data_IF_352536338597
#
_entry.id   IF_352536338597
#
_cell.length_a   1.000
_cell.length_b   1.000
_cell.length_c   1.000
_cell.angle_alpha   90.00
_cell.angle_beta   90.00
_cell.angle_gamma   90.00
#
_symmetry.space_group_name_H-M   'P 1'
#
loop_
_entity.id
_entity.type
_entity.pdbx_description
1 polymer ?
#
# COMPACT_ATOMS: atom_id res chain seq x y z
N UNK A 1 -12.42 -36.09 41.29
CA UNK A 1 -12.15 -36.19 39.83
C UNK A 1 -12.27 -34.34 39.99
N UNK A 2 -11.67 -33.76 39.75
CA UNK A 2 -11.68 -32.09 39.96
C UNK A 2 -12.40 -31.61 38.52
N UNK A 3 -13.47 -30.94 38.57
CA UNK A 3 -13.95 -30.02 37.04
C UNK A 3 -13.54 -28.69 37.62
N UNK A 4 -12.61 -27.89 37.49
CA UNK A 4 -12.34 -27.00 37.17
C UNK A 4 -13.38 -26.05 36.49
N UNK A 5 -14.26 -25.68 36.76
CA UNK A 5 -14.96 -24.53 36.05
C UNK A 5 -14.16 -23.51 36.11
N UNK A 6 -13.40 -22.88 34.79
CA UNK A 6 -13.24 -21.34 34.46
C UNK A 6 -14.30 -20.51 34.42
N UNK A 7 -14.51 -19.83 35.69
CA UNK A 7 -15.22 -18.16 35.07
C UNK A 7 -14.33 -17.39 33.82
N UNK A 8 -15.61 -17.64 33.02
CA UNK A 8 -15.42 -16.77 31.97
C UNK A 8 -15.21 -15.38 32.50
N UNK A 9 -13.81 -14.42 32.04
CA UNK A 9 -13.53 -13.00 32.05
C UNK A 9 -14.50 -12.41 31.69
N UNK A 10 -15.51 -12.31 31.68
CA UNK A 10 -16.71 -11.32 30.87
C UNK A 10 -17.86 -10.49 31.86
N UNK A 11 -17.65 -10.70 33.02
CA UNK A 11 -18.73 -10.16 33.74
C UNK A 11 -17.46 -8.95 35.20
N UNK A 12 -16.53 -8.97 34.57
CA UNK A 12 -15.95 -7.24 35.00
C UNK A 12 -15.78 -6.27 34.41
N UNK A 13 -16.33 -6.10 33.70
CA UNK A 13 -16.39 -4.95 32.57
C UNK A 13 -17.80 -4.04 33.01
N UNK A 14 -17.93 -3.62 33.86
CA UNK A 14 -19.06 -2.85 34.05
C UNK A 14 -19.96 -1.71 32.83
N UNK A 15 -21.00 -2.14 33.15
CA UNK A 15 -22.31 -1.40 32.49
C UNK A 15 -21.52 -0.09 32.35
N UNK A 16 -21.51 0.69 31.32
CA UNK A 16 -21.03 1.65 30.41
C UNK A 16 -21.85 1.30 28.74
N UNK A 17 -23.19 2.27 28.69
CA UNK A 17 -23.63 2.35 27.46
C UNK A 17 -22.47 2.97 26.41
N UNK A 18 -21.91 2.55 25.93
CA UNK A 18 -21.62 3.84 24.61
C UNK A 18 -20.74 2.48 23.54
N UNK A 19 -21.31 2.69 21.79
CA UNK A 19 -20.68 1.99 21.05
C UNK A 19 -19.84 0.86 20.20
N UNK A 20 -21.04 0.23 20.03
CA UNK A 20 -20.39 -0.72 18.70
C UNK A 20 -20.04 -0.18 17.58
N UNK A 21 -18.75 -0.35 17.18
CA UNK A 21 -18.23 0.62 16.24
C UNK A 21 -19.54 0.23 14.71
N UNK A 22 -20.72 0.73 14.76
CA UNK A 22 -21.44 1.11 13.53
C UNK A 22 -21.02 1.55 12.36
N UNK A 23 -20.15 0.33 11.78
CA UNK A 23 -20.17 0.47 10.20
C UNK A 23 -18.17 -0.21 9.89
N UNK A 24 -18.85 -1.71 9.28
CA UNK A 24 -17.78 -2.41 9.06
C UNK A 24 -17.37 -1.98 7.64
N UNK A 25 -17.51 -0.62 7.31
CA UNK A 25 -17.43 0.10 5.74
C UNK A 25 -16.53 1.03 6.07
N UNK A 26 -15.44 1.69 5.27
CA UNK A 26 -14.88 2.41 4.82
C UNK A 26 -15.85 3.76 4.68
N UNK A 27 -15.80 4.81 5.42
CA UNK A 27 -16.65 6.43 5.24
C UNK A 27 -16.38 6.44 3.86
N UNK A 28 -17.71 6.71 3.16
CA UNK A 28 -17.79 7.13 2.15
C UNK A 28 -16.91 8.42 1.74
N UNK A 29 -16.78 9.82 2.44
CA UNK A 29 -15.45 11.01 2.19
C UNK A 29 -14.03 10.65 2.12
N UNK A 30 -13.70 9.08 2.67
CA UNK A 30 -12.44 8.92 2.71
C UNK A 30 -12.41 8.30 1.61
N UNK A 31 -13.47 7.45 0.97
CA UNK A 31 -13.39 6.61 -0.59
C UNK A 31 -13.43 7.97 -1.81
N UNK A 32 -13.87 9.04 -1.54
CA UNK A 32 -14.05 10.47 -2.54
C UNK A 32 -12.48 10.49 -2.32
N UNK A 33 -12.15 11.57 -1.76
CA UNK A 33 -10.80 12.13 -1.09
C UNK A 33 -9.91 11.03 -1.29
N UNK A 34 -9.46 9.78 -1.42
CA UNK A 34 -8.92 8.93 -1.85
C UNK A 34 -8.96 8.76 -3.40
N UNK A 35 -10.09 8.80 -3.95
CA UNK A 35 -10.28 8.73 -5.24
C UNK A 35 -9.32 10.04 -6.03
N UNK A 36 -9.52 11.23 -5.59
CA UNK A 36 -9.21 12.49 -5.58
C UNK A 36 -7.28 12.65 -5.06
N UNK A 37 -6.72 11.42 -4.86
CA UNK A 37 -5.49 12.03 -4.03
C UNK A 37 -4.38 11.67 -5.92
N UNK A 38 -3.77 12.59 -5.40
CA UNK A 38 -2.71 12.29 -6.52
C UNK A 38 -1.53 11.51 -6.51
N UNK A 39 -1.86 10.87 -7.23
CA UNK A 39 -0.42 9.26 -7.63
C UNK A 39 1.08 9.76 -8.06
N UNK A 40 1.80 9.42 -8.01
CA UNK A 40 2.95 9.89 -8.65
C UNK A 40 3.17 8.42 -9.64
N UNK A 41 3.54 8.46 -11.39
CA UNK A 41 4.23 7.28 -12.24
C UNK A 41 5.93 7.62 -11.99
N UNK A 42 6.59 7.01 -12.36
CA UNK A 42 7.68 6.60 -12.93
C UNK A 42 7.96 5.64 -13.79
N UNK A 43 9.13 5.86 -14.66
CA UNK A 43 9.87 4.70 -15.53
C UNK A 43 11.26 4.87 -14.73
N UNK A 44 11.48 3.63 -14.96
CA UNK A 44 12.55 3.02 -14.78
C UNK A 44 12.62 2.04 -16.06
N UNK A 45 14.23 2.39 -16.51
CA UNK A 45 14.81 1.62 -17.91
C UNK A 45 15.93 1.09 -17.62
N UNK A 46 15.79 -0.38 -18.35
CA UNK A 46 17.18 -1.40 -17.70
C UNK A 46 17.55 -1.58 -19.40
N UNK A 47 18.53 -1.10 -19.39
CA UNK A 47 19.30 -1.31 -20.93
C UNK A 47 19.86 -2.42 -21.79
N UNK A 48 19.79 -3.40 -20.73
CA UNK A 48 20.55 -4.54 -20.82
C UNK A 48 20.72 -5.61 -19.64
N UNK A 49 20.44 -7.01 -20.31
CA UNK A 49 20.43 -7.86 -19.28
C UNK A 49 21.35 -7.81 -18.14
N UNK A 50 21.17 -6.68 -17.26
CA UNK A 50 22.16 -6.98 -15.95
C UNK A 50 21.35 -7.78 -15.09
N UNK A 51 22.20 -8.14 -13.73
CA UNK A 51 21.34 -9.02 -11.86
C UNK A 51 20.68 -8.22 -11.50
N UNK A 52 20.03 -7.43 -12.40
CA UNK A 52 19.04 -6.32 -11.76
C UNK A 52 17.81 -7.40 -10.62
N UNK A 53 17.86 -7.24 -9.78
CA UNK A 53 17.08 -8.39 -8.53
C UNK A 53 16.10 -7.50 -7.52
N UNK A 54 14.96 -7.40 -8.95
CA UNK A 54 13.70 -7.01 -8.54
C UNK A 54 13.04 -7.85 -7.73
N UNK A 55 12.75 -7.76 -6.54
CA UNK A 55 11.47 -9.20 -5.96
C UNK A 55 10.34 -8.10 -5.99
N UNK A 56 9.10 -9.04 -6.57
CA UNK A 56 7.73 -8.74 -6.67
C UNK A 56 6.73 -9.61 -5.67
N UNK A 57 6.22 -8.76 -5.21
CA UNK A 57 5.02 -9.89 -4.27
C UNK A 57 3.90 -9.61 -5.17
N UNK A 58 2.96 -10.93 -5.61
CA UNK A 58 2.17 -10.77 -6.13
C UNK A 58 0.68 -10.95 -5.21
N UNK A 59 0.12 -9.83 -5.38
CA UNK A 59 -1.31 -10.15 -4.02
C UNK A 59 -2.57 -10.28 -5.08
N UNK A 60 -3.51 -11.22 -4.60
CA UNK A 60 -4.49 -11.44 -5.39
C UNK A 60 -5.58 -11.64 -4.80
N UNK A 61 -7.01 -10.60 -5.39
CA UNK A 61 -8.33 -10.44 -4.16
C UNK A 61 -8.75 -11.90 -4.96
N UNK A 62 -9.97 -12.31 -4.29
CA UNK A 62 -10.94 -13.35 -4.80
C UNK A 62 -11.59 -12.99 -6.33
N UNK A 63 -11.44 -11.64 -6.88
CA UNK A 63 -12.39 -11.05 -8.32
C UNK A 63 -11.64 -9.57 -8.14
N UNK A 64 -10.30 -10.20 -8.65
CA UNK A 64 -10.03 -8.56 -9.20
C UNK A 64 -8.43 -9.37 -9.89
N UNK A 65 -7.87 -8.61 -10.30
CA UNK A 65 -6.46 -8.70 -11.07
C UNK A 65 -5.46 -8.53 -10.18
N UNK A 66 -4.70 -8.77 -10.61
CA UNK A 66 -3.61 -9.11 -9.55
C UNK A 66 -2.77 -8.14 -9.70
N UNK A 67 -2.34 -7.66 -8.41
CA UNK A 67 -0.92 -6.21 -7.91
C UNK A 67 0.06 -6.81 -7.77
N UNK A 68 0.79 -6.68 -8.49
CA UNK A 68 2.46 -6.44 -8.80
C UNK A 68 3.23 -5.56 -7.53
N UNK A 69 3.61 -5.62 -6.67
CA UNK A 69 4.41 -4.81 -5.16
C UNK A 69 5.96 -5.07 -5.34
N UNK A 70 6.43 -4.14 -5.95
CA UNK A 70 8.27 -4.15 -5.24
C UNK A 70 8.18 -4.23 -4.40
N UNK A 71 8.88 -5.51 -3.70
CA UNK A 71 9.07 -5.95 -2.14
C UNK A 71 10.32 -5.82 -1.65
N UNK A 72 11.26 -6.10 -2.88
CA UNK A 72 12.91 -6.10 -2.61
C UNK A 72 13.23 -5.37 -4.07
N UNK A 73 14.11 -4.48 -3.97
CA UNK A 73 15.08 -4.04 -5.23
C UNK A 73 16.54 -3.88 -4.67
N UNK A 74 17.28 -4.23 -5.24
CA UNK A 74 18.84 -3.42 -5.64
C UNK A 74 19.44 -2.53 -5.99
N UNK A 75 17.97 -2.39 -6.94
CA UNK A 75 18.15 -0.37 -7.45
C UNK A 75 17.84 0.33 -6.89
N UNK A 76 18.23 1.96 -6.91
CA UNK A 76 17.87 2.67 -6.11
C UNK A 76 16.61 3.25 -6.95
N UNK A 77 16.73 3.22 -7.94
CA UNK A 77 15.42 3.83 -8.42
C UNK A 77 14.09 3.01 -8.60
N UNK A 78 14.21 2.03 -8.21
CA UNK A 78 13.20 1.29 -7.71
C UNK A 78 12.55 0.98 -6.30
N UNK A 79 11.81 2.03 -6.30
CA UNK A 79 11.26 1.97 -5.21
C UNK A 79 10.23 0.80 -4.27
N UNK A 80 10.85 0.22 -3.20
CA UNK A 80 10.39 -0.57 -2.35
C UNK A 80 8.81 0.01 -2.16
N UNK A 81 7.97 -1.12 -2.03
CA UNK A 81 6.09 -0.39 -2.14
C UNK A 81 5.43 -0.30 -3.15
N UNK A 82 6.44 0.57 -4.79
CA UNK A 82 5.81 0.72 -5.53
C UNK A 82 5.20 -0.37 -6.20
N UNK A 83 3.99 -0.24 -6.33
CA UNK A 83 2.99 -1.14 -8.30
C UNK A 83 4.01 -1.26 -8.81
N UNK A 84 4.33 -2.09 -9.63
CA UNK A 84 4.15 -2.25 -11.06
C UNK A 84 3.34 -2.52 -12.26
N UNK A 85 3.22 -1.35 -12.55
CA UNK A 85 1.49 -1.16 -13.49
C UNK A 85 1.77 -1.70 -14.82
N UNK A 86 3.00 -1.23 -15.27
CA UNK A 86 3.08 -1.78 -17.41
C UNK A 86 4.96 -1.92 -17.08
N UNK A 87 4.71 -3.42 -18.00
CA UNK A 87 6.18 -3.92 -18.49
C UNK A 87 5.93 -3.14 -20.24
N UNK A 88 7.53 -2.37 -20.52
CA UNK A 88 7.17 -2.15 -22.10
C UNK A 88 5.77 -1.45 -22.50
N UNK A 89 4.99 -0.88 -21.34
CA UNK A 89 4.00 0.22 -21.96
C UNK A 89 2.93 -1.29 -22.26
N UNK A 90 3.16 -2.14 -21.78
CA UNK A 90 1.96 -3.16 -21.69
C UNK A 90 1.58 -3.97 -20.68
N UNK A 91 -0.11 -4.33 -20.32
CA UNK A 91 -0.20 -4.91 -18.94
C UNK A 91 0.13 -6.00 -18.34
N UNK A 92 0.99 -6.46 -17.36
CA UNK A 92 1.38 -7.81 -17.13
C UNK A 92 0.29 -8.69 -17.14
N UNK A 93 0.57 -9.86 -17.58
CA UNK A 93 -0.59 -10.44 -18.03
C UNK A 93 -0.97 -11.24 -16.50
N UNK A 94 -1.78 -11.77 -16.66
CA UNK A 94 -2.54 -12.67 -15.69
C UNK A 94 -1.72 -14.02 -15.29
N UNK A 95 -0.52 -13.98 -14.97
CA UNK A 95 0.17 -15.48 -14.67
C UNK A 95 -0.63 -16.55 -13.86
N UNK A 96 0.16 -17.45 -13.21
CA UNK A 96 0.04 -18.53 -12.07
C UNK A 96 0.77 -17.88 -10.51
N UNK A 97 -0.50 -17.92 -9.69
CA UNK A 97 0.01 -17.49 -7.88
C UNK A 97 1.39 -16.94 -8.06
N UNK A 98 2.17 -17.94 -8.22
CA UNK A 98 3.34 -18.04 -7.63
C UNK A 98 4.27 -17.76 -8.85
N UNK A 99 4.08 -16.74 -9.73
CA UNK A 99 4.73 -15.85 -10.82
C UNK A 99 5.23 -14.75 -9.95
N UNK A 100 6.39 -14.53 -10.00
CA UNK A 100 7.26 -13.73 -9.18
C UNK A 100 8.50 -13.05 -10.22
N UNK A 101 8.07 -13.66 -11.04
CA UNK A 101 9.07 -13.14 -12.65
C UNK A 101 8.54 -12.28 -13.69
N UNK A 102 8.88 -10.92 -13.18
CA UNK A 102 7.90 -10.10 -13.72
C UNK A 102 8.05 -9.63 -15.23
N UNK A 103 9.19 -10.60 -15.78
CA UNK A 103 9.60 -10.35 -17.07
C UNK A 103 9.35 -11.91 -17.98
N UNK A 104 9.06 -13.16 -17.63
CA UNK A 104 8.86 -14.24 -17.84
C UNK A 104 7.98 -14.65 -18.86
N UNK A 105 6.91 -13.41 -18.87
CA UNK A 105 5.80 -13.71 -19.93
C UNK A 105 6.17 -12.95 -21.30
N UNK A 106 7.53 -11.91 -21.33
CA UNK A 106 7.94 -10.65 -22.70
C UNK A 106 9.13 -12.07 -22.99
N UNK A 107 9.13 -13.31 -23.49
CA UNK A 107 9.95 -13.92 -23.74
C UNK A 107 10.56 -13.15 -25.33
N UNK A 108 9.92 -12.47 -25.69
CA UNK A 108 10.09 -12.50 -27.09
C UNK A 108 11.35 -10.55 -27.03
N UNK A 109 10.85 -10.04 -26.04
CA UNK A 109 11.21 -8.66 -25.59
C UNK A 109 12.68 -8.61 -25.55
N UNK A 110 13.44 -7.83 -26.70
CA UNK A 110 15.04 -7.48 -26.36
C UNK A 110 14.90 -6.40 -25.65
N UNK A 111 16.17 -6.08 -24.72
CA UNK A 111 16.71 -5.02 -23.94
C UNK A 111 16.11 -3.43 -25.24
N UNK A 112 16.11 -2.48 -24.68
CA UNK A 112 15.90 -2.54 -23.22
C UNK A 112 14.63 -2.29 -22.86
N UNK A 113 14.18 -2.67 -21.44
CA UNK A 113 13.07 -2.99 -20.91
C UNK A 113 12.40 -1.98 -19.96
N UNK A 114 11.51 -1.56 -20.00
CA UNK A 114 10.87 -0.23 -19.36
C UNK A 114 9.52 -1.03 -18.10
N UNK A 115 9.88 -0.70 -16.76
CA UNK A 115 8.88 -0.66 -16.18
C UNK A 115 8.59 0.63 -15.80
N UNK A 116 6.41 1.28 -15.91
CA UNK A 116 6.28 1.54 -15.43
C UNK A 116 5.39 1.71 -13.87
N UNK A 117 6.11 2.41 -12.75
CA UNK A 117 5.91 1.98 -11.25
C UNK A 117 5.05 3.03 -11.15
N UNK A 118 4.35 2.66 -10.60
CA UNK A 118 3.16 4.03 -9.51
C UNK A 118 3.62 3.80 -7.53
N UNK A 119 3.83 5.26 -7.41
CA UNK A 119 4.65 5.46 -6.11
C UNK A 119 3.32 5.72 -5.06
N UNK A 120 3.14 4.88 -4.03
CA UNK A 120 1.99 5.17 -3.03
C UNK A 120 2.33 6.48 -2.69
N UNK A 121 1.42 6.77 -1.98
CA UNK A 121 1.57 8.34 -1.35
C UNK A 121 2.19 8.30 0.22
N UNK A 122 2.67 9.18 0.59
CA UNK A 122 3.68 9.06 2.13
C UNK A 122 2.58 10.04 2.75
N UNK A 123 2.82 9.88 3.93
CA UNK A 123 2.11 11.04 4.75
C UNK A 123 3.47 10.85 6.66
N UNK A 124 3.92 11.79 7.04
CA UNK A 124 4.45 11.70 8.24
C UNK A 124 3.67 13.35 9.44
N UNK A 125 3.54 12.96 10.01
CA UNK A 125 3.11 13.67 11.55
C UNK A 125 3.51 13.26 12.81
N UNK A 126 2.99 14.37 13.76
CA UNK A 126 3.00 13.69 15.06
C UNK A 126 1.01 13.10 15.34
N UNK A 127 1.21 12.52 16.23
CA UNK A 127 -0.62 11.80 16.30
C UNK A 127 -0.61 11.52 17.54
N UNK A 128 -2.02 11.41 18.24
CA UNK A 128 -2.47 10.88 19.43
C UNK A 128 -2.84 9.80 19.34
N UNK A 129 -1.99 8.57 20.06
CA UNK A 129 -2.57 6.92 19.36
C UNK A 129 -3.07 6.74 21.22
N UNK A 130 -4.00 6.18 21.17
CA UNK A 130 -4.52 5.12 22.30
C UNK A 130 -3.61 3.72 22.63
N UNK A 131 -3.43 3.60 23.44
CA UNK A 131 -2.41 2.20 24.36
C UNK A 131 -3.22 1.03 24.08
N UNK A 132 -2.02 -0.35 23.59
CA UNK A 132 -2.85 -1.24 23.08
C UNK A 132 -3.02 -2.06 24.87
N UNK A 133 -2.12 -1.25 25.75
CA UNK A 133 -2.25 -1.79 27.58
C UNK A 133 -3.31 -2.10 28.11
N UNK A 134 -4.75 -2.06 27.52
CA UNK A 134 -5.79 -1.98 28.44
C UNK A 134 -6.89 -0.83 28.87
N UNK A 135 -5.34 0.22 29.73
CA UNK A 135 -5.66 1.41 30.39
C UNK A 135 -5.85 2.61 29.39
N UNK A 136 -6.76 3.37 29.73
CA UNK A 136 -7.38 4.55 28.81
C UNK A 136 -6.23 5.66 28.83
N UNK A 137 -5.08 5.13 28.21
CA UNK A 137 -3.98 6.00 28.24
C UNK A 137 -3.46 6.36 26.40
N UNK A 138 -3.66 7.71 26.38
CA UNK A 138 -3.27 8.21 25.23
C UNK A 138 -1.56 8.54 24.91
N UNK A 139 -1.19 8.29 24.07
CA UNK A 139 0.57 8.74 23.71
C UNK A 139 0.69 9.23 21.95
N UNK A 140 1.52 10.55 22.36
CA UNK A 140 1.48 11.16 21.42
C UNK A 140 2.73 10.26 20.27
N UNK A 141 3.09 10.04 19.01
CA UNK A 141 3.58 9.55 18.81
C UNK A 141 4.43 10.32 17.42
N UNK A 142 4.77 9.98 16.52
CA UNK A 142 5.48 10.40 15.37
C UNK A 142 5.36 9.11 14.50
N UNK A 143 4.14 9.52 13.51
CA UNK A 143 3.64 8.99 12.20
C UNK A 143 4.49 8.40 11.25
N UNK A 144 4.52 7.86 10.35
CA UNK A 144 5.05 7.59 8.79
C UNK A 144 4.27 6.67 8.24
N UNK A 145 3.47 7.19 7.08
CA UNK A 145 3.09 6.30 6.57
C UNK A 145 3.77 6.30 5.08
N UNK A 146 4.60 5.03 4.77
CA UNK A 146 5.66 4.96 3.65
C UNK A 146 5.04 3.32 3.15
N UNK A 147 5.18 3.06 1.75
CA UNK A 147 5.27 1.74 1.30
C UNK A 147 4.56 0.42 1.45
N UNK A 148 3.27 0.65 1.81
CA UNK A 148 2.42 0.14 2.47
C UNK A 148 2.56 -0.51 3.92
N UNK A 149 2.83 0.48 4.78
CA UNK A 149 3.52 0.50 6.40
C UNK A 149 3.19 1.63 6.62
N UNK A 150 2.44 1.91 7.66
CA UNK A 150 2.71 2.63 9.13
C UNK A 150 3.36 2.16 10.05
N UNK A 151 4.34 3.22 10.20
CA UNK A 151 5.21 2.71 11.41
C UNK A 151 4.99 4.40 12.55
N UNK A 152 5.06 4.06 13.39
CA UNK A 152 5.51 4.66 14.69
C UNK A 152 6.69 5.37 15.62
N UNK A 153 6.84 6.21 15.92
CA UNK A 153 8.21 6.47 16.81
C UNK A 153 7.59 7.32 18.22
N UNK A 154 8.71 6.89 19.01
CA UNK A 154 8.61 8.03 20.22
C UNK A 154 9.97 9.07 19.77
N UNK A 155 9.45 10.09 19.97
CA UNK A 155 10.57 10.96 19.96
C UNK A 155 11.46 11.75 21.04
N UNK A 156 12.54 10.92 21.08
CA UNK A 156 13.66 11.16 22.01
C UNK A 156 14.62 12.63 22.54
N UNK A 157 14.84 13.04 21.38
CA UNK A 157 15.99 13.92 20.93
C UNK A 157 15.18 14.93 19.41
N UNK A 158 15.69 15.77 19.00
CA UNK A 158 15.44 16.56 18.00
C UNK A 158 15.66 15.62 16.66
N UNK A 159 16.72 14.70 16.28
CA UNK A 159 16.93 13.81 15.79
C UNK A 159 16.97 12.28 15.90
N UNK A 160 16.37 12.06 17.54
CA UNK A 160 16.82 11.09 17.97
C UNK A 160 15.11 9.86 17.87
N UNK A 161 14.59 9.00 17.03
CA UNK A 161 13.90 8.66 17.02
C UNK A 161 13.59 7.14 17.52
N UNK A 162 12.79 6.32 18.57
CA UNK A 162 13.27 5.07 18.73
C UNK A 162 11.78 4.80 17.77
N UNK A 163 11.42 3.79 17.55
CA UNK A 163 10.79 2.68 16.71
C UNK A 163 9.74 1.79 17.61
N UNK A 164 8.71 2.07 17.84
CA UNK A 164 7.87 1.42 18.63
C UNK A 164 6.84 0.68 18.32
N UNK A 165 6.55 0.87 16.84
CA UNK A 165 5.77 -0.32 16.18
C UNK A 165 5.66 0.13 14.96
N UNK A 166 4.63 -1.30 14.30
CA UNK A 166 4.46 -0.63 12.67
C UNK A 166 3.30 -1.49 12.37
N UNK A 167 2.25 -1.32 11.61
CA UNK A 167 1.48 -2.11 10.92
C UNK A 167 1.11 -2.09 9.63
N UNK A 168 1.08 -3.52 9.13
CA UNK A 168 1.20 -3.88 7.42
C UNK A 168 -0.70 -3.09 7.21
N UNK A 169 -0.31 -2.19 6.18
CA UNK A 169 -1.64 -1.72 5.22
C UNK A 169 -2.71 -2.34 4.34
N UNK A 170 -2.00 -3.64 4.20
CA UNK A 170 -2.90 -4.43 3.65
C UNK A 170 -3.72 -5.13 4.06
N UNK A 171 -5.02 -4.70 3.08
CA UNK A 171 -6.69 -5.17 4.30
C UNK A 171 -6.93 -4.51 5.08
N UNK A 172 -6.32 -3.38 5.55
CA UNK A 172 -6.93 -2.49 7.02
C UNK A 172 -8.06 -2.44 6.61
N UNK A 173 -8.72 -2.66 7.53
CA UNK A 173 -10.35 -1.79 7.87
C UNK A 173 -10.23 -0.46 8.09
N UNK A 174 -11.28 0.64 7.86
CA UNK A 174 -10.79 1.91 8.55
C UNK A 174 -12.21 1.94 9.09
N UNK A 175 -12.64 2.71 10.44
CA UNK A 175 -13.41 3.04 10.89
C UNK A 175 -13.40 4.49 11.63
N UNK A 176 -14.64 5.63 11.44
CA UNK A 176 -14.09 6.47 12.10
C UNK A 176 -14.92 6.20 13.58
N UNK A 177 -14.47 6.56 14.86
CA UNK A 177 -14.94 7.00 15.46
C UNK A 177 -15.09 7.99 16.42
N UNK A 178 -15.33 7.84 17.96
CA UNK A 178 -15.24 9.30 18.58
C UNK A 178 -15.02 8.60 20.60
N UNK A 179 -14.53 9.31 21.09
CA UNK A 179 -14.47 9.39 22.59
C UNK A 179 -15.39 10.81 23.49
N UNK A 180 -15.46 10.71 24.23
CA UNK A 180 -15.53 11.69 25.02
C UNK A 180 -15.09 12.92 25.23
N UNK A 181 -13.62 12.84 25.03
CA UNK A 181 -12.69 13.77 24.68
C UNK A 181 -12.02 13.67 23.60
N UNK A 182 -12.51 13.01 22.73
CA UNK A 182 -11.59 13.28 21.21
C UNK A 182 -12.29 12.67 19.85
N UNK A 183 -12.87 13.59 19.41
CA UNK A 183 -14.25 13.25 18.65
C UNK A 183 -13.89 13.26 17.69
N UNK A 184 -12.51 13.65 16.87
CA UNK A 184 -12.01 12.83 15.58
C UNK A 184 -11.27 11.57 15.90
N UNK A 185 -11.20 10.81 16.07
CA UNK A 185 -10.73 9.46 16.17
C UNK A 185 -10.60 8.16 15.00
N UNK A 186 -9.89 7.70 14.50
CA UNK A 186 -9.65 6.77 13.41
C UNK A 186 -9.55 5.35 14.06
N UNK A 187 -9.90 4.72 13.92
CA UNK A 187 -10.07 3.18 13.85
C UNK A 187 -9.14 2.25 13.06
N UNK A 188 -7.97 1.69 12.99
CA UNK A 188 -7.18 0.82 12.04
C UNK A 188 -7.56 -0.36 12.39
N UNK A 189 -8.15 -1.45 11.38
CA UNK A 189 -7.93 -3.04 12.17
C UNK A 189 -7.40 -3.70 11.11
N UNK A 190 -6.66 -4.59 11.68
CA UNK A 190 -6.50 -5.85 10.56
C UNK A 190 -6.62 -7.25 11.20
N UNK A 191 -6.55 -7.37 12.22
CA UNK A 191 -7.56 -8.73 12.90
C UNK A 191 -7.71 -7.94 14.47
N UNK A 192 -8.36 -8.61 15.21
CA UNK A 192 -8.80 -8.62 16.38
C UNK A 192 -7.93 -8.26 17.27
N UNK A 193 -6.79 -8.65 17.32
CA UNK A 193 -5.71 -8.37 18.14
C UNK A 193 -4.75 -7.55 17.39
N UNK A 194 -4.97 -6.63 16.35
CA UNK A 194 -4.25 -6.01 15.51
C UNK A 194 -4.63 -5.23 15.19
N UNK A 195 -5.42 -4.28 16.01
CA UNK A 195 -5.88 -2.51 16.06
C UNK A 195 -5.10 -1.82 16.69
N UNK A 196 -4.84 -0.28 15.96
CA UNK A 196 -4.29 0.79 16.27
C UNK A 196 -5.68 2.29 16.22
N UNK A 197 -5.50 2.61 17.66
CA UNK A 197 -6.56 3.79 17.33
C UNK A 197 -6.06 5.44 17.22
N UNK A 198 -5.99 6.21 16.30
CA UNK A 198 -5.64 7.27 16.79
C UNK A 198 -6.30 8.76 16.70
N UNK A 199 -5.97 9.92 17.15
CA UNK A 199 -6.59 10.83 17.74
C UNK A 199 -6.40 12.05 16.81
N UNK A 200 -6.95 12.63 16.59
CA UNK A 200 -6.88 14.20 15.40
C UNK A 200 -7.12 14.88 16.50
N UNK A 201 -6.61 16.60 15.93
CA UNK A 201 -7.32 17.58 15.94
C UNK A 201 -8.26 18.04 15.61
N UNK A 202 -8.28 18.15 14.33
CA UNK A 202 -9.45 18.27 13.33
C UNK A 202 -10.00 17.56 12.83
N UNK A 203 -11.46 17.54 12.00
CA UNK A 203 -12.35 16.35 11.33
C UNK A 203 -11.48 16.40 9.87
N UNK A 204 -10.54 17.40 9.44
CA UNK A 204 -9.85 17.78 8.17
C UNK A 204 -8.47 16.86 8.54
N UNK A 205 -7.52 17.03 8.95
CA UNK A 205 -6.51 16.28 9.69
C UNK A 205 -6.83 14.91 9.55
N UNK A 206 -7.88 14.50 9.82
CA UNK A 206 -8.60 12.60 10.08
C UNK A 206 -9.07 12.38 8.65
N UNK A 207 -9.14 13.23 7.60
CA UNK A 207 -9.93 12.61 6.67
C UNK A 207 -8.98 12.62 6.01
N UNK A 208 -7.74 13.70 6.44
CA UNK A 208 -6.67 13.40 5.08
C UNK A 208 -5.76 12.15 5.67
N UNK A 209 -5.68 12.03 6.52
CA UNK A 209 -4.79 10.66 7.05
C UNK A 209 -5.55 9.77 6.52
N UNK A 210 -7.20 9.63 6.89
CA UNK A 210 -7.76 8.19 6.70
C UNK A 210 -7.65 8.05 4.71
N UNK A 211 -8.27 9.46 4.36
CA UNK A 211 -7.66 9.12 2.62
C UNK A 211 -6.15 8.30 2.60
N UNK A 212 -5.19 9.10 3.20
CA UNK A 212 -3.79 8.45 2.98
C UNK A 212 -3.57 6.80 2.78
N UNK A 213 -4.19 6.66 4.22
CA UNK A 213 -4.06 5.22 4.73
C UNK A 213 -4.65 4.32 3.92
N UNK A 214 -5.71 4.77 3.25
CA UNK A 214 -7.08 3.97 2.56
C UNK A 214 -6.15 3.70 1.16
N UNK A 215 -5.97 4.97 -0.12
CA UNK A 215 -5.34 5.26 -0.90
C UNK A 215 -4.40 3.75 -1.29
N UNK A 216 -3.52 4.10 0.31
CA UNK A 216 -2.15 3.08 0.17
C UNK A 216 -2.34 1.61 0.88
N UNK A 217 -3.26 0.94 1.55
CA UNK A 217 -4.43 0.21 1.62
C UNK A 217 -4.57 -0.52 0.28
N UNK A 218 -5.70 0.42 -0.42
CA UNK A 218 -5.85 -0.29 -1.87
C UNK A 218 -4.86 -0.24 -3.08
N UNK A 219 -3.86 0.53 -3.13
CA UNK A 219 -2.50 0.12 -3.72
C UNK A 219 -1.91 -1.53 -3.24
N UNK A 220 -1.92 -1.58 -2.14
CA UNK A 220 -1.62 -2.36 -1.52
C UNK A 220 -2.17 -4.07 -1.71
N UNK A 221 -3.26 -4.02 -1.58
CA UNK A 221 -4.26 -4.64 -2.20
C UNK A 221 -5.20 -5.81 -3.25
N UNK A 222 -5.52 -4.07 -4.02
CA UNK A 222 -6.20 -4.39 -5.28
C UNK A 222 -5.60 -3.04 -6.54
N UNK A 223 -4.72 -3.15 -5.70
CA UNK A 223 -3.57 -1.86 -6.72
C UNK A 223 -4.24 -0.26 -7.24
N UNK A 224 -4.17 0.60 -8.39
CA UNK A 224 -4.80 1.56 -7.79
C UNK A 224 -6.33 1.47 -8.40
N UNK A 225 -7.21 2.45 -8.11
CA UNK A 225 -8.61 2.68 -8.77
C UNK A 225 -8.46 2.79 -10.17
N UNK A 226 -9.78 2.72 -11.04
CA UNK A 226 -9.72 3.81 -11.88
C UNK A 226 -9.82 5.14 -12.42
N UNK A 227 -9.74 5.41 -11.42
CA UNK A 227 -9.80 7.20 -11.19
C UNK A 227 -8.39 7.53 -11.04
N UNK A 228 -7.52 7.14 -10.14
CA UNK A 228 -5.69 7.07 -10.58
C UNK A 228 -5.32 6.60 -11.85
N UNK A 229 -5.74 5.54 -12.30
CA UNK A 229 -5.75 5.03 -13.66
C UNK A 229 -6.09 6.26 -14.85
N UNK A 230 -6.95 6.85 -14.71
CA UNK A 230 -7.47 7.83 -15.55
C UNK A 230 -6.69 9.18 -15.16
N UNK A 231 -6.27 9.35 -14.08
CA UNK A 231 -5.96 10.80 -13.82
C UNK A 231 -4.28 10.80 -13.88
N UNK A 232 -3.50 9.17 -14.69
CA UNK A 232 -2.23 8.85 -14.80
C UNK A 232 -1.97 8.72 -15.99
N UNK A 233 -3.30 8.71 -16.99
CA UNK A 233 -3.39 8.53 -18.24
C UNK A 233 -3.02 7.55 -18.74
N UNK A 234 -3.55 6.03 -17.87
CA UNK A 234 -2.71 4.77 -17.78
C UNK A 234 -4.44 3.95 -18.09
N UNK A 235 -5.36 4.61 -18.63
CA UNK A 235 -6.39 3.80 -19.11
C UNK A 235 -6.60 3.46 -20.39
N UNK A 236 -5.31 3.56 -21.58
CA UNK A 236 -5.31 3.29 -22.61
C UNK A 236 -4.08 2.19 -22.45
N UNK A 237 -3.98 1.60 -23.10
CA UNK A 237 -2.61 0.33 -23.70
C UNK A 237 -1.80 1.30 -24.19
N UNK A 238 -0.30 1.85 -23.60
CA UNK A 238 0.42 2.15 -24.31
C UNK A 238 1.12 1.16 -25.67
N UNK A 239 0.48 1.34 -26.46
CA UNK A 239 1.44 0.41 -27.88
C UNK A 239 3.04 1.29 -27.58
N UNK A 240 4.25 1.07 -27.37
CA UNK A 240 5.33 1.47 -27.24
C UNK A 240 4.89 2.02 -29.00
N UNK A 241 5.37 3.11 -29.30
CA UNK A 241 5.69 2.95 -30.90
C UNK A 241 7.15 2.43 -31.13
N UNK A 242 6.86 1.41 -31.96
CA UNK A 242 8.01 0.83 -32.89
C UNK A 242 9.14 2.02 -33.76
N UNK A 243 10.00 2.24 -32.82
CA UNK A 243 11.26 3.05 -33.44
C UNK A 243 11.74 2.59 -34.57
N UNK A 244 11.60 2.98 -35.85
CA UNK A 244 11.88 2.51 -36.88
C UNK A 244 13.22 1.29 -37.14
N UNK A 245 12.25 0.04 -37.76
CA UNK A 245 13.32 -1.19 -37.82
C UNK A 245 14.40 -1.06 -38.74
N UNK A 246 14.09 0.42 -39.57
CA UNK A 246 15.61 0.73 -40.64
C UNK A 246 16.28 1.10 -39.97
N UNK A 247 16.48 1.31 -38.40
CA UNK A 247 17.97 1.67 -37.70
C UNK A 247 19.09 0.01 -37.59
N UNK A 248 18.26 -1.02 -37.65
CA UNK A 248 19.46 -2.01 -37.46
C UNK A 248 20.59 -2.29 -38.28
N UNK A 249 21.37 -2.22 -37.93
CA UNK A 249 22.70 -2.33 -39.12
C UNK A 249 23.05 -3.67 -39.42
N UNK A 250 23.57 -4.14 -40.49
CA UNK A 250 23.58 -5.35 -41.49
C UNK A 250 23.93 -6.32 -40.67
N UNK A 251 24.29 -6.04 -39.56
CA UNK A 251 24.67 -7.31 -38.43
C UNK A 251 23.34 -7.79 -38.09
N UNK A 252 22.46 -7.18 -38.45
CA UNK A 252 21.18 -8.17 -38.21
C UNK A 252 20.24 -9.19 -39.26
N UNK A 253 20.83 -8.93 -40.41
CA UNK A 253 20.82 -9.42 -41.59
C UNK A 253 21.31 -10.70 -41.99
N UNK A 254 22.34 -10.93 -41.24
CA UNK A 254 23.26 -12.10 -41.03
C UNK A 254 23.04 -13.05 -40.26
N UNK A 255 22.37 -12.90 -39.03
CA UNK A 255 21.81 -13.68 -38.28
C UNK A 255 20.29 -14.71 -38.34
N UNK A 256 19.64 -14.79 -39.44
CA UNK A 256 18.52 -15.51 -39.68
C UNK A 256 18.58 -15.25 -41.32
N UNK A 257 18.37 -16.78 -41.73
CA UNK A 257 18.07 -17.07 -43.08
C UNK A 257 16.58 -17.00 -42.97
N UNK A 258 15.86 -16.32 -44.13
CA UNK A 258 14.39 -16.88 -44.21
C UNK A 258 14.37 -18.17 -45.04
#
# INVERSE_FOLDING_TARGET
>A
MFHFLKKTKSELLGSGRHMEPDTDCTPEAVIEAASRMPLLTYDVLFACEVDVTITVTRRRERKGESVWLVSKSDEPDVLVGSQVYLVNGERIPEGSENDTDLFAWDVVSTWPRRLTLILPPTKTGTLTKKSRSGRDKWDERHFKVQRGMLKYFEVLGTNEMKEKGDMDLHRIKLAYMATKERPYCLCLTKSSSDSLILSFTTDTERLEWAATIYTISEIATRGISAAHAAQLGLMTATSIAHDDDQCLGPAFHKAIPF
#
